data_IF_829343714856
#
_entry.id   IF_829343714856
#
_cell.length_a   1.000
_cell.length_b   1.000
_cell.length_c   1.000
_cell.angle_alpha   90.00
_cell.angle_beta   90.00
_cell.angle_gamma   90.00
#
_symmetry.space_group_name_H-M   'P 1'
#
loop_
_entity.id
_entity.type
_entity.pdbx_description
1 polymer ?
#
# COMPACT_ATOMS: atom_id res chain seq x y z
N UNK A 1 -11.13 -9.40 -16.48
CA UNK A 1 -10.93 -10.11 -14.97
C UNK A 1 -10.25 -11.15 -15.09
N UNK A 2 -8.94 -11.53 -14.55
CA UNK A 2 -8.40 -13.32 -14.30
C UNK A 2 -9.15 -13.49 -13.10
N UNK A 3 -9.51 -14.57 -12.68
CA UNK A 3 -10.20 -14.68 -11.29
C UNK A 3 -9.02 -15.34 -10.48
N UNK A 4 -8.68 -14.38 -9.64
CA UNK A 4 -7.59 -14.37 -9.34
C UNK A 4 -7.38 -13.76 -7.52
N UNK A 5 -7.11 -14.14 -6.89
CA UNK A 5 -6.41 -13.75 -5.10
C UNK A 5 -4.93 -13.56 -5.52
N UNK A 6 -4.21 -12.23 -5.00
CA UNK A 6 -3.41 -12.08 -4.67
C UNK A 6 -2.59 -12.03 -3.04
N UNK A 7 -1.89 -12.44 -2.97
CA UNK A 7 -1.41 -12.15 -1.14
C UNK A 7 -0.06 -12.16 -1.02
N UNK A 8 0.43 -10.99 -0.24
CA UNK A 8 1.40 -10.88 -0.28
C UNK A 8 2.28 -11.41 0.91
N UNK A 9 3.56 -11.74 0.44
CA UNK A 9 4.34 -12.89 1.85
C UNK A 9 5.56 -12.39 1.83
N UNK A 10 5.76 -11.13 2.17
CA UNK A 10 7.37 -10.72 2.78
C UNK A 10 7.73 -10.50 1.37
N UNK A 11 8.62 -11.19 0.87
CA UNK A 11 9.20 -11.20 -0.26
C UNK A 11 9.14 -11.33 -1.54
N UNK A 12 7.49 -11.83 -1.45
CA UNK A 12 6.79 -13.11 -2.52
C UNK A 12 5.38 -12.21 -2.26
N UNK A 13 4.87 -12.67 -4.00
CA UNK A 13 3.25 -12.31 -4.28
C UNK A 13 3.03 -13.56 -4.52
N UNK A 14 2.29 -14.47 -3.86
CA UNK A 14 1.55 -15.88 -4.62
C UNK A 14 -0.03 -15.34 -5.11
N UNK A 15 -0.12 -15.85 -5.86
CA UNK A 15 -1.10 -15.87 -6.71
C UNK A 15 -2.21 -17.15 -6.95
N UNK A 16 -3.15 -16.98 -6.55
CA UNK A 16 -4.00 -18.23 -6.12
C UNK A 16 -4.95 -17.95 -7.23
N UNK A 17 -6.39 -19.28 -7.48
CA UNK A 17 -7.27 -19.10 -8.35
C UNK A 17 -8.70 -18.66 -7.10
N UNK A 18 -9.58 -17.72 -7.58
CA UNK A 18 -10.33 -17.19 -6.81
C UNK A 18 -11.39 -18.01 -6.82
N UNK A 19 -11.89 -19.20 -7.23
CA UNK A 19 -12.51 -20.55 -6.93
C UNK A 19 -11.46 -21.70 -6.24
N UNK A 20 -10.32 -21.75 -5.58
CA UNK A 20 -9.41 -22.20 -5.05
C UNK A 20 -9.80 -22.74 -3.67
N UNK A 21 -10.04 -24.00 -3.80
CA UNK A 21 -10.37 -24.10 -2.08
C UNK A 21 -9.86 -25.39 -1.19
N UNK A 22 -9.06 -25.25 -0.14
CA UNK A 22 -8.49 -25.96 0.53
C UNK A 22 -7.00 -26.02 0.26
N UNK A 23 -6.18 -26.95 0.29
CA UNK A 23 -4.84 -26.83 -0.37
C UNK A 23 -4.50 -26.62 -1.52
N UNK A 24 -4.44 -25.83 -1.74
CA UNK A 24 -4.55 -25.20 -3.40
C UNK A 24 -3.11 -24.63 -3.53
N UNK A 25 -2.05 -25.32 -4.40
CA UNK A 25 -0.59 -24.73 -5.07
C UNK A 25 -1.26 -23.42 -5.78
N UNK A 26 -0.22 -22.18 -5.67
CA UNK A 26 -0.19 -20.88 -5.93
C UNK A 26 -0.34 -21.21 -7.56
N UNK A 27 -0.85 -20.52 -8.71
CA UNK A 27 -0.32 -20.83 -10.05
C UNK A 27 0.65 -19.46 -10.60
N UNK A 28 0.74 -18.76 -9.78
CA UNK A 28 1.99 -17.72 -10.14
C UNK A 28 2.27 -17.60 -8.90
N UNK A 29 4.12 -17.48 -9.02
CA UNK A 29 4.12 -16.73 -7.68
C UNK A 29 5.09 -15.29 -8.16
N UNK A 30 5.43 -14.30 -7.74
CA UNK A 30 6.32 -13.03 -8.05
C UNK A 30 7.37 -13.32 -7.16
N UNK A 31 8.52 -12.79 -7.07
CA UNK A 31 9.66 -13.25 -5.87
C UNK A 31 11.04 -12.97 -6.40
N UNK A 32 11.89 -12.89 -6.14
CA UNK A 32 13.24 -13.00 -6.37
C UNK A 32 13.67 -11.10 -6.30
N UNK A 33 15.17 -11.27 -6.62
CA UNK A 33 15.93 -9.63 -6.57
C UNK A 33 15.31 -8.64 -7.34
N UNK A 34 15.05 -8.98 -8.26
CA UNK A 34 14.87 -7.95 -9.40
C UNK A 34 13.38 -7.18 -9.02
N UNK A 35 12.19 -7.86 -8.39
CA UNK A 35 10.83 -7.57 -7.82
C UNK A 35 10.90 -6.75 -6.81
N UNK A 36 12.23 -6.42 -6.30
CA UNK A 36 12.53 -5.42 -4.97
C UNK A 36 11.00 -5.84 -3.56
N UNK A 37 10.51 -6.65 -3.75
CA UNK A 37 9.57 -7.10 -2.88
C UNK A 37 10.37 -7.04 -1.66
N UNK A 38 10.06 -6.88 -0.38
CA UNK A 38 10.77 -6.71 1.10
C UNK A 38 10.07 -6.47 2.11
N UNK A 39 9.61 -6.95 2.66
CA UNK A 39 8.49 -6.91 4.12
C UNK A 39 6.97 -6.74 3.73
N UNK A 40 6.79 -6.80 2.25
CA UNK A 40 5.23 -6.46 2.11
C UNK A 40 4.38 -7.05 2.87
N UNK A 41 3.65 -6.36 3.55
CA UNK A 41 2.26 -6.37 4.17
C UNK A 41 0.67 -5.89 3.65
N UNK A 42 0.82 -6.19 2.27
CA UNK A 42 -0.27 -5.20 2.03
C UNK A 42 0.03 -5.16 0.89
N UNK A 43 -1.61 -5.27 -0.07
CA UNK A 43 -1.27 -5.20 -1.74
C UNK A 43 -2.82 -4.78 -1.74
N UNK A 44 -2.96 -3.80 -3.37
CA UNK A 44 -4.73 -3.29 -3.70
C UNK A 44 -4.56 -3.82 -5.23
N UNK A 45 -5.57 -4.38 -5.57
CA UNK A 45 -5.74 -4.58 -7.28
C UNK A 45 -6.36 -3.87 -8.33
N UNK A 46 -5.98 -3.16 -9.16
CA UNK A 46 -6.52 -2.52 -9.98
C UNK A 46 -6.94 -3.34 -11.53
N UNK A 47 -7.87 -3.91 -11.19
CA UNK A 47 -8.81 -4.57 -12.29
C UNK A 47 -8.84 -3.91 -13.39
N UNK A 48 -8.97 -2.50 -13.41
CA UNK A 48 -9.43 -1.55 -14.81
C UNK A 48 -8.19 -1.71 -15.58
N UNK A 49 -6.98 -1.19 -14.89
CA UNK A 49 -5.80 -0.69 -15.45
C UNK A 49 -4.18 -2.23 -15.46
N UNK A 50 -5.15 -3.61 -14.90
CA UNK A 50 -4.28 -4.61 -14.68
C UNK A 50 -3.22 -4.40 -13.99
N UNK A 51 -3.15 -3.71 -12.62
CA UNK A 51 -1.94 -3.35 -12.23
C UNK A 51 -2.36 -4.41 -10.69
N UNK A 52 -1.13 -4.72 -10.30
CA UNK A 52 -1.47 -4.87 -8.53
C UNK A 52 -0.08 -3.81 -7.96
N UNK A 53 -0.60 -3.47 -6.70
CA UNK A 53 -0.22 -2.52 -5.97
C UNK A 53 0.50 -3.39 -4.83
N UNK A 54 1.75 -2.91 -3.95
CA UNK A 54 2.20 -3.30 -2.58
C UNK A 54 2.56 -2.39 -2.42
N UNK A 55 2.19 -2.29 -0.72
CA UNK A 55 2.41 -1.31 0.26
C UNK A 55 3.35 -1.98 1.23
N UNK A 56 4.41 -1.23 2.10
CA UNK A 56 5.34 -1.70 2.63
C UNK A 56 6.69 -1.89 2.08
N UNK A 57 7.08 -2.24 1.40
CA UNK A 57 8.16 -2.77 0.88
C UNK A 57 9.56 -2.05 1.57
N UNK A 58 10.36 -2.41 1.84
CA UNK A 58 11.52 -1.94 2.01
C UNK A 58 12.17 -1.09 1.19
N UNK A 59 13.08 -0.26 1.49
CA UNK A 59 13.87 0.33 -0.35
C UNK A 59 14.71 -0.69 0.09
N UNK A 60 15.39 -0.95 -1.26
CA UNK A 60 16.67 -1.55 -1.37
C UNK A 60 18.02 -1.41 -0.93
N UNK A 61 18.10 0.09 -0.11
CA UNK A 61 19.27 0.86 0.07
C UNK A 61 19.08 0.90 1.56
N UNK A 62 18.35 -0.19 2.07
CA UNK A 62 18.01 -0.21 3.71
C UNK A 62 19.00 -1.03 4.11
N UNK A 63 20.15 -0.49 5.16
CA UNK A 63 21.04 -1.25 5.80
C UNK A 63 20.35 -1.92 6.37
N UNK A 64 20.17 -3.25 7.00
CA UNK A 64 19.77 -3.67 8.12
C UNK A 64 19.30 -5.61 7.80
N UNK A 65 19.30 -6.22 9.27
CA UNK A 65 18.64 -7.94 8.94
C UNK A 65 16.80 -7.43 8.00
N UNK A 66 16.47 -8.27 7.53
CA UNK A 66 15.59 -8.57 7.48
C UNK A 66 14.66 -9.92 8.51
N UNK A 67 13.60 -9.03 8.71
CA UNK A 67 12.30 -9.58 9.81
C UNK A 67 12.70 -8.85 10.64
N UNK A 68 13.57 -7.63 11.29
CA UNK A 68 13.56 -6.89 12.35
C UNK A 68 12.25 -5.91 11.98
N UNK A 69 11.74 -5.39 13.25
CA UNK A 69 10.73 -3.88 13.19
C UNK A 69 11.25 -3.16 12.65
N UNK A 70 10.43 -2.66 11.31
CA UNK A 70 10.73 -1.59 10.96
C UNK A 70 11.21 -0.17 11.42
N UNK A 71 12.06 -0.74 12.08
CA UNK A 71 13.08 0.54 13.10
C UNK A 71 14.05 1.61 11.80
N UNK A 72 14.09 2.56 12.17
CA UNK A 72 14.66 3.70 11.32
C UNK A 72 14.47 4.25 10.30
N UNK A 73 12.96 5.28 9.73
CA UNK A 73 12.72 5.89 9.04
C UNK A 73 13.13 6.11 7.20
N UNK A 74 13.40 4.82 7.13
CA UNK A 74 14.07 4.71 5.83
C UNK A 74 13.04 4.80 4.40
N UNK A 75 11.82 5.08 4.69
CA UNK A 75 10.95 5.13 4.22
C UNK A 75 10.34 3.96 3.34
N UNK A 76 9.31 3.98 3.33
CA UNK A 76 7.98 2.83 2.77
C UNK A 76 8.55 2.85 1.23
N UNK A 77 7.69 2.03 0.39
CA UNK A 77 7.55 2.21 -0.87
C UNK A 77 6.20 1.42 -1.44
N UNK A 78 5.78 2.17 -2.59
CA UNK A 78 4.89 1.22 -3.24
C UNK A 78 4.95 0.84 -4.72
N UNK A 79 5.59 -0.63 -4.84
CA UNK A 79 5.80 -1.03 -6.05
C UNK A 79 4.55 -1.43 -7.17
N UNK A 80 4.58 -0.91 -7.82
CA UNK A 80 3.51 -1.13 -9.27
C UNK A 80 3.68 -2.92 -9.92
N UNK A 81 2.97 -3.47 -10.47
CA UNK A 81 3.37 -4.93 -10.84
C UNK A 81 2.05 -5.28 -11.88
N UNK A 82 2.31 -5.41 -13.34
CA UNK A 82 0.94 -6.03 -14.14
C UNK A 82 0.17 -7.19 -13.31
N UNK A 83 -1.05 -7.60 -13.19
CA UNK A 83 -1.52 -8.76 -12.73
C UNK A 83 -1.03 -10.19 -13.66
N UNK A 84 -0.88 -10.19 -14.17
CA UNK A 84 0.10 -11.32 -15.03
C UNK A 84 1.15 -11.48 -14.97
N UNK A 85 2.46 -10.98 -14.05
CA UNK A 85 3.34 -11.35 -13.61
C UNK A 85 3.62 -12.39 -12.93
N UNK A 86 4.94 -12.88 -13.01
CA UNK A 86 5.57 -13.93 -12.71
C UNK A 86 6.69 -14.24 -12.66
N UNK A 87 7.46 -14.89 -11.80
CA UNK A 87 8.81 -14.95 -11.64
C UNK A 87 9.14 -13.65 -11.10
N UNK A 88 10.60 -13.92 -11.08
CA UNK A 88 11.55 -12.24 -10.95
C UNK A 88 11.25 -11.32 -12.12
N UNK A 89 10.46 -10.62 -11.88
CA UNK A 89 10.33 -9.15 -12.63
C UNK A 89 10.19 -8.04 -11.85
N UNK A 90 10.80 -7.12 -12.83
CA UNK A 90 11.03 -5.48 -12.09
C UNK A 90 9.24 -4.98 -12.09
N UNK A 91 9.11 -4.11 -10.59
CA UNK A 91 7.69 -3.59 -10.64
C UNK A 91 7.77 -2.23 -12.23
N UNK A 92 6.53 -2.21 -12.51
CA UNK A 92 6.67 -1.20 -13.58
C UNK A 92 6.52 -0.03 -13.28
N UNK A 93 6.23 0.40 -12.00
CA UNK A 93 5.97 1.75 -11.32
C UNK A 93 6.55 1.13 -10.01
N UNK A 94 7.38 2.46 -9.11
CA UNK A 94 7.85 2.46 -7.91
C UNK A 94 7.52 3.65 -6.87
N UNK A 95 7.40 4.01 -6.47
CA UNK A 95 6.75 5.47 -5.72
C UNK A 95 7.55 5.20 -4.45
N UNK A 96 9.10 6.03 -4.01
CA UNK A 96 9.19 5.93 -2.88
C UNK A 96 10.26 7.26 -3.47
N UNK A 97 10.89 7.67 -1.71
CA UNK A 97 11.57 8.22 -1.25
C UNK A 97 11.22 9.41 -0.39
N UNK A 98 12.05 10.59 0.07
CA UNK A 98 11.63 11.39 0.70
C UNK A 98 9.99 12.39 0.58
N UNK A 99 9.74 12.99 -1.04
CA UNK A 99 8.36 13.67 -1.34
C UNK A 99 7.53 13.17 -1.20
N UNK A 100 7.63 11.94 -1.20
CA UNK A 100 6.23 10.84 -1.24
C UNK A 100 5.94 11.07 0.11
N UNK A 101 6.84 11.44 1.32
CA UNK A 101 6.75 11.05 3.03
C UNK A 101 5.77 9.82 3.25
N UNK A 102 6.06 8.89 2.68
CA UNK A 102 5.40 7.47 2.86
C UNK A 102 6.77 7.14 4.01
N UNK A 103 6.46 7.14 4.95
CA UNK A 103 7.38 6.44 6.30
C UNK A 103 6.83 4.80 6.51
N UNK A 104 5.70 4.76 6.52
CA UNK A 104 5.28 3.14 6.91
C UNK A 104 4.03 3.28 6.28
N UNK A 105 3.41 2.03 5.28
CA UNK A 105 2.51 1.74 5.03
C UNK A 105 1.30 0.37 5.64
N UNK A 106 0.33 1.00 6.38
CA UNK A 106 -0.15 -0.14 7.14
C UNK A 106 -0.88 -1.05 5.96
N UNK A 107 -2.37 -0.09 5.51
CA UNK A 107 -3.24 -0.69 4.27
C UNK A 107 -3.15 0.30 3.23
N UNK A 108 -3.40 -0.54 2.24
CA UNK A 108 -3.93 0.59 0.89
C UNK A 108 -5.39 0.15 0.36
N UNK A 109 -6.00 0.54 -0.45
CA UNK A 109 -7.04 0.80 -1.24
C UNK A 109 -6.83 1.10 -2.64
N UNK A 110 -7.69 0.61 -3.88
CA UNK A 110 -7.47 1.41 -5.21
C UNK A 110 -8.61 2.06 -5.37
N UNK A 111 -8.72 3.66 -6.23
CA UNK A 111 -9.93 3.71 -7.23
C UNK A 111 -9.53 3.16 -8.00
N UNK A 112 -10.09 2.35 -8.69
CA UNK A 112 -9.81 1.97 -10.11
C UNK A 112 -10.26 2.54 -11.23
N UNK A 113 -11.14 3.39 -11.21
CA UNK A 113 -11.34 4.25 -12.30
C UNK A 113 -11.11 5.61 -12.74
N UNK A 114 -9.91 6.16 -11.40
CA UNK A 114 -9.06 7.17 -11.59
C UNK A 114 -7.59 6.72 -11.68
N UNK A 115 -7.58 5.50 -11.25
CA UNK A 115 -5.78 4.86 -11.30
C UNK A 115 -5.49 4.92 -9.70
N UNK A 116 -6.40 5.46 -8.90
CA UNK A 116 -5.49 6.18 -7.04
C UNK A 116 -5.50 4.75 -6.40
N UNK A 117 -3.80 4.86 -6.02
CA UNK A 117 -3.61 4.59 -4.75
C UNK A 117 -3.88 5.41 -3.33
N UNK A 118 -5.22 4.74 -2.39
CA UNK A 118 -4.83 5.28 -1.11
C UNK A 118 -4.43 4.94 -0.43
N UNK A 119 -3.26 5.33 0.49
CA UNK A 119 -2.74 4.20 1.59
C UNK A 119 -2.52 5.57 3.08
N UNK A 120 -3.26 4.58 3.34
CA UNK A 120 -2.61 4.74 5.47
C UNK A 120 -1.63 4.80 5.89
N UNK A 121 -0.94 5.99 5.96
CA UNK A 121 0.86 6.31 6.93
C UNK A 121 0.54 6.25 8.40
N UNK A 122 0.15 5.71 9.04
CA UNK A 122 0.74 5.43 10.70
C UNK A 122 1.70 5.96 10.94
N UNK A 123 2.56 6.93 9.95
CA UNK A 123 4.00 7.67 11.21
C UNK A 123 4.62 5.76 11.71
N UNK A 124 5.87 6.43 12.71
CA UNK A 124 6.71 5.33 13.19
C UNK A 124 6.35 3.74 13.69
N UNK A 125 6.99 3.08 13.95
CA UNK A 125 6.38 1.62 14.62
C UNK A 125 6.43 1.87 15.82
N UNK A 126 7.60 1.95 16.57
CA UNK A 126 7.93 2.30 17.91
C UNK A 126 7.19 3.82 18.85
N UNK A 127 6.59 4.32 17.85
CA UNK A 127 5.63 5.71 18.22
C UNK A 127 4.55 5.26 18.49
N UNK A 128 4.11 5.48 19.78
CA UNK A 128 2.21 5.62 20.40
C UNK A 128 1.69 6.16 19.24
N UNK A 129 2.15 7.78 19.56
CA UNK A 129 1.45 8.46 18.62
C UNK A 129 2.41 9.61 17.93
N UNK A 130 2.62 8.95 16.73
CA UNK A 130 3.47 9.65 15.71
C UNK A 130 3.31 10.65 15.15
N UNK A 131 4.23 11.98 15.10
CA UNK A 131 3.72 13.15 14.20
C UNK A 131 3.68 13.01 12.98
N UNK A 132 2.42 13.96 12.51
CA UNK A 132 2.81 13.74 10.60
C UNK A 132 1.61 12.30 10.24
N UNK A 133 1.18 11.56 10.78
CA UNK A 133 0.50 10.62 10.06
C UNK A 133 -0.68 11.29 9.48
N UNK A 134 -0.70 10.50 8.37
CA UNK A 134 -1.88 10.97 7.11
C UNK A 134 -2.85 9.45 6.63
N UNK A 135 -3.61 10.38 5.46
CA UNK A 135 -3.66 8.91 4.23
C UNK A 135 -3.58 10.15 2.87
N UNK A 136 -2.44 9.42 2.49
CA UNK A 136 -2.35 9.83 0.88
C UNK A 136 -2.86 9.06 -0.06
N UNK A 137 -2.60 9.86 -1.23
CA UNK A 137 -3.19 9.78 -2.73
C UNK A 137 -2.27 9.76 -3.66
N UNK A 138 -1.93 8.19 -3.98
CA UNK A 138 -0.53 8.89 -5.51
C UNK A 138 -1.35 7.83 -6.90
N UNK A 139 -0.89 8.05 -8.12
CA UNK A 139 -1.79 7.89 -9.07
C UNK A 139 -0.64 6.06 -9.59
N UNK A 140 -0.87 5.21 -9.92
CA UNK A 140 -0.57 4.39 -10.81
C UNK A 140 0.45 4.50 -11.77
N UNK A 141 0.46 5.74 -12.36
CA UNK A 141 1.44 6.04 -13.58
C UNK A 141 2.05 7.24 -12.60
N UNK A 142 2.21 6.73 -10.99
CA UNK A 142 3.52 7.78 -10.94
C UNK A 142 4.89 6.72 -10.83
N UNK A 143 6.13 7.52 -10.68
CA UNK A 143 7.32 7.10 -10.64
C UNK A 143 8.23 7.79 -9.75
N UNK A 144 9.32 7.21 -9.21
CA UNK A 144 9.96 8.00 -8.03
C UNK A 144 9.37 8.53 -7.40
N UNK A 145 10.19 9.83 -6.90
CA UNK A 145 10.29 10.59 -5.42
C UNK A 145 8.93 11.23 -5.58
N UNK A 146 8.27 11.18 -6.12
CA UNK A 146 6.59 11.51 -6.17
C UNK A 146 5.63 11.89 -4.66
N UNK A 147 5.01 13.69 -4.86
CA UNK A 147 4.35 14.20 -3.37
C UNK A 147 3.12 13.06 -3.67
N UNK A 148 2.31 12.82 -2.82
CA UNK A 148 1.19 12.52 -2.68
C UNK A 148 0.09 13.93 -3.68
N UNK A 149 -0.70 13.29 -4.86
CA UNK A 149 -1.33 14.14 -5.63
C UNK A 149 -2.61 14.91 -4.22
N UNK A 150 -2.83 14.70 -3.03
CA UNK A 150 -3.61 14.72 -1.99
C UNK A 150 -3.48 13.95 -0.70
N UNK A 151 -3.87 14.72 0.30
CA UNK A 151 -3.36 13.92 1.48
C UNK A 151 -4.61 14.51 2.80
N UNK A 152 -4.84 13.84 3.89
CA UNK A 152 -5.78 13.78 4.60
C UNK A 152 -4.86 14.01 6.37
N UNK A 153 -4.50 15.08 6.91
CA UNK A 153 -3.53 14.63 7.56
C UNK A 153 -3.42 15.69 8.86
N UNK A 154 -2.47 16.24 9.33
CA UNK A 154 -2.13 16.98 10.50
C UNK A 154 -3.32 17.12 11.69
N UNK A 155 -2.92 18.41 12.40
CA UNK A 155 -3.96 18.15 13.52
C UNK A 155 -5.67 18.28 13.50
N UNK A 156 -5.53 18.85 12.50
CA UNK A 156 -7.30 18.79 12.06
C UNK A 156 -7.65 17.74 11.67
N UNK A 157 -6.90 16.91 11.42
CA UNK A 157 -7.69 15.38 10.75
C UNK A 157 -8.03 14.48 12.27
N UNK A 158 -7.73 14.87 13.37
CA UNK A 158 -7.89 14.62 14.37
C UNK A 158 -7.30 12.73 14.32
N UNK A 159 -5.98 12.40 13.54
CA UNK A 159 -5.92 10.39 13.60
C UNK A 159 -4.86 10.97 14.30
N UNK A 160 -4.46 9.66 14.79
CA UNK A 160 -3.05 9.28 15.54
C UNK A 160 -2.37 8.37 15.08
N UNK A 161 -2.78 7.02 14.76
CA UNK A 161 -2.24 6.26 13.94
C UNK A 161 -3.15 5.27 12.86
N UNK A 162 -3.36 6.02 11.73
CA UNK A 162 -4.17 5.45 10.81
C UNK A 162 -3.67 3.69 10.18
N UNK A 163 -4.91 2.57 10.76
CA UNK A 163 -4.27 1.20 10.60
C UNK A 163 -4.80 0.63 8.78
N UNK A 164 -6.48 1.06 9.07
CA UNK A 164 -6.70 1.24 7.44
C UNK A 164 -7.69 1.90 7.27
N UNK A 165 -7.95 1.69 5.58
CA UNK A 165 -8.92 2.60 5.09
C UNK A 165 -10.30 2.05 3.93
N UNK A 166 -10.53 2.24 4.18
CA UNK A 166 -11.91 2.18 3.04
C UNK A 166 -12.73 3.35 2.50
N UNK A 167 -13.19 2.99 1.15
CA UNK A 167 -14.14 4.18 0.65
C UNK A 167 -15.95 3.84 0.38
N UNK A 168 -16.37 4.84 0.68
CA UNK A 168 -18.01 5.11 0.30
C UNK A 168 -18.24 5.90 -1.09
N UNK A 169 -17.78 5.58 -2.02
CA UNK A 169 -18.17 6.15 -3.65
C UNK A 169 -19.57 6.75 -3.20
N UNK A 170 -20.40 6.22 -2.80
CA UNK A 170 -22.19 6.67 -2.64
C UNK A 170 -21.90 7.66 -1.98
N UNK A 171 -21.51 8.13 -0.92
CA UNK A 171 -21.21 9.55 -0.56
C UNK A 171 -19.83 10.20 -0.81
N UNK A 172 -19.37 9.99 -1.10
CA UNK A 172 -17.84 10.54 -1.60
C UNK A 172 -16.92 10.52 -0.11
N UNK A 173 -16.77 9.58 0.64
CA UNK A 173 -16.14 9.26 1.62
C UNK A 173 -15.00 8.25 1.99
N UNK A 174 -13.83 8.99 2.64
CA UNK A 174 -13.11 8.42 2.83
C UNK A 174 -13.26 7.39 4.10
N UNK A 175 -13.16 6.40 4.90
CA UNK A 175 -13.69 5.89 6.06
C UNK A 175 -11.52 5.39 6.56
N UNK A 176 -11.54 5.89 7.93
CA UNK A 176 -10.39 5.56 8.05
C UNK A 176 -10.11 4.63 9.60
N UNK A 177 -9.81 3.66 9.78
CA UNK A 177 -9.88 3.09 11.06
C UNK A 177 -8.50 3.20 11.96
N UNK A 178 -8.52 3.91 13.16
CA UNK A 178 -7.56 4.38 13.76
C UNK A 178 -7.47 3.85 14.45
N UNK A 179 -5.94 2.79 14.52
CA UNK A 179 -5.47 1.86 15.99
C UNK A 179 -5.10 2.72 17.24
N UNK A 180 -5.25 3.69 17.52
CA UNK A 180 -4.74 4.44 18.79
C UNK A 180 -5.63 5.09 19.26
N UNK A 181 -6.76 5.89 18.49
CA UNK A 181 -7.97 6.47 19.06
C UNK A 181 -9.23 5.13 19.53
N UNK A 182 -8.79 3.85 19.00
CA UNK A 182 -9.95 2.83 18.36
C UNK A 182 -11.13 3.53 17.94
N UNK A 183 -11.00 3.92 16.82
CA UNK A 183 -12.44 5.05 16.24
C UNK A 183 -12.23 4.79 14.64
N UNK A 184 -13.39 5.15 14.11
CA UNK A 184 -13.46 4.86 12.90
C UNK A 184 -14.09 6.28 12.40
N UNK A 185 -12.85 6.90 11.59
CA UNK A 185 -13.04 8.96 11.62
C UNK A 185 -13.50 8.13 9.84
N UNK A 186 -14.27 9.77 10.05
CA UNK A 186 -15.32 9.85 7.98
C UNK A 186 -14.88 10.86 7.37
N UNK A 187 -14.32 10.99 6.58
CA UNK A 187 -13.72 12.35 6.15
C UNK A 187 -14.81 12.40 4.60
N UNK A 188 -15.34 13.57 4.37
CA UNK A 188 -15.95 13.74 3.09
C UNK A 188 -14.49 13.99 2.23
N UNK A 189 -14.12 13.33 1.09
CA UNK A 189 -13.17 13.53 0.32
C UNK A 189 -13.49 13.63 -1.35
N UNK A 190 -14.32 14.58 -2.06
CA UNK A 190 -14.96 13.92 -3.42
C UNK A 190 -13.88 14.14 -4.66
N UNK A 191 -12.54 14.69 -4.42
CA UNK A 191 -11.39 14.75 -5.60
C UNK A 191 -10.81 13.35 -5.48
N UNK A 192 -11.59 12.04 -4.45
CA UNK A 192 -11.13 11.03 -4.91
C UNK A 192 -11.69 9.75 -5.73
N UNK A 193 -13.26 10.13 -6.15
CA UNK A 193 -13.76 9.62 -6.94
C UNK A 193 -14.07 10.05 -8.18
#
# INVERSE_FOLDING_TARGET
>A
MHNEIYIPNHDKILVFPRDGNGDVVPIRIITGPDTQLDDVESLAVDPIHNVIVTAGARPPTAPGQRGGPVDQGEGGALLIFKRTDSGNVKPVGIIQGPKTRIVRINQIQMQPTKGWIIAAQPGKYEEQEPEGVFVGVWSINDNGNVPPRWFIGGPKSQMKKPRGVALNPGNKELVVADMRLNTVLTYYFPEIF
#
